data_IF_773708966833
#
_entry.id   IF_773708966833
#
_cell.length_a   1.000
_cell.length_b   1.000
_cell.length_c   1.000
_cell.angle_alpha   90.00
_cell.angle_beta   90.00
_cell.angle_gamma   90.00
#
_symmetry.space_group_name_H-M   'P 1'
#
loop_
_entity.id
_entity.type
_entity.pdbx_description
1 polymer ?
#
# COMPACT_ATOMS: atom_id res chain seq x y z
N UNK A 1 7.03 36.24 -40.11
CA UNK A 1 6.41 35.53 -39.15
C UNK A 1 6.80 34.09 -38.29
N UNK A 2 7.57 33.98 -37.23
CA UNK A 2 8.22 32.67 -36.97
C UNK A 2 7.67 32.37 -35.79
N UNK A 3 6.63 31.23 -35.97
CA UNK A 3 5.36 30.73 -35.32
C UNK A 3 6.40 29.56 -34.52
N UNK A 4 6.68 30.44 -33.72
CA UNK A 4 6.91 29.23 -31.94
C UNK A 4 5.78 28.66 -31.42
N UNK A 5 5.36 27.46 -32.11
CA UNK A 5 4.45 26.07 -31.02
C UNK A 5 5.13 25.89 -30.07
N UNK A 6 4.50 26.04 -29.25
CA UNK A 6 5.23 25.84 -27.69
C UNK A 6 5.32 24.30 -27.83
N UNK A 7 6.09 23.65 -27.58
CA UNK A 7 6.22 22.22 -27.41
C UNK A 7 5.38 22.50 -25.81
N UNK A 8 4.42 21.49 -26.61
CA UNK A 8 3.83 21.08 -25.39
C UNK A 8 4.50 19.73 -24.75
N UNK A 9 4.99 20.34 -23.57
CA UNK A 9 5.62 19.04 -22.41
C UNK A 9 4.58 18.39 -21.73
N UNK A 10 4.56 16.96 -22.87
CA UNK A 10 3.01 16.61 -22.12
C UNK A 10 4.21 15.85 -20.73
N UNK A 11 3.75 16.49 -19.41
CA UNK A 11 3.54 15.89 -18.27
C UNK A 11 2.68 14.83 -18.32
N UNK A 12 2.83 13.19 -18.25
CA UNK A 12 1.88 12.23 -18.24
C UNK A 12 0.47 12.63 -17.68
N UNK A 13 -0.96 13.09 -17.52
CA UNK A 13 -1.74 13.92 -17.19
C UNK A 13 -2.01 12.49 -16.31
N UNK A 14 -1.94 12.57 -14.88
CA UNK A 14 -2.32 11.83 -14.61
C UNK A 14 -3.92 11.26 -14.13
N UNK A 15 -4.19 10.14 -13.93
CA UNK A 15 -5.83 10.40 -14.13
C UNK A 15 -6.23 9.61 -13.09
N UNK A 16 -7.33 9.96 -12.79
CA UNK A 16 -8.70 9.38 -11.42
C UNK A 16 -8.74 8.09 -11.69
N UNK A 17 -8.42 7.08 -11.03
CA UNK A 17 -8.96 5.61 -10.83
C UNK A 17 -9.81 5.38 -10.30
N UNK A 18 -11.17 4.89 -10.58
CA UNK A 18 -12.39 4.71 -10.27
C UNK A 18 -13.09 3.81 -10.64
N UNK A 19 -12.11 2.39 -11.10
CA UNK A 19 -12.71 1.29 -11.56
C UNK A 19 -13.24 0.09 -10.06
N UNK A 20 -13.43 0.71 -9.05
CA UNK A 20 -14.23 0.39 -8.22
C UNK A 20 -13.43 -1.43 -7.36
N UNK A 21 -12.86 -1.73 -7.78
CA UNK A 21 -11.76 -3.06 -7.48
C UNK A 21 -11.40 -3.10 -6.02
N UNK A 22 -11.52 -4.46 -5.88
CA UNK A 22 -11.50 -4.30 -3.98
C UNK A 22 -9.73 -4.64 -3.98
N UNK A 23 -9.35 -4.06 -2.77
CA UNK A 23 -7.64 -4.21 -2.70
C UNK A 23 -6.67 -4.34 -4.27
N UNK A 24 -7.29 -2.98 -4.89
CA UNK A 24 -6.63 -3.52 -6.07
C UNK A 24 -5.19 -3.19 -5.81
N UNK A 25 -4.25 -4.37 -6.33
CA UNK A 25 -2.67 -4.13 -6.30
C UNK A 25 -2.03 -2.88 -6.40
N UNK A 26 -1.54 -1.83 -6.48
CA UNK A 26 -1.17 -0.67 -6.86
C UNK A 26 0.49 -1.51 -7.59
N UNK A 27 0.14 -1.64 -8.78
CA UNK A 27 1.49 -2.55 -9.28
C UNK A 27 1.49 -2.61 -11.20
N UNK A 28 2.99 -3.12 -11.68
CA UNK A 28 2.88 -2.96 -13.20
C UNK A 28 3.17 -1.41 -13.51
N UNK A 29 2.02 -1.32 -15.08
CA UNK A 29 2.82 0.06 -15.29
C UNK A 29 2.52 0.98 -14.79
N UNK A 30 3.15 2.03 -14.07
CA UNK A 30 3.07 3.42 -13.54
C UNK A 30 3.76 3.19 -12.65
N UNK A 31 3.53 2.00 -11.41
CA UNK A 31 3.69 1.77 -10.20
C UNK A 31 5.28 1.66 -10.15
N UNK A 32 5.89 2.37 -9.36
CA UNK A 32 7.49 2.20 -8.71
C UNK A 32 7.63 2.65 -7.21
N UNK A 33 9.07 2.13 -6.62
CA UNK A 33 9.52 2.63 -5.49
C UNK A 33 9.58 3.84 -5.59
N UNK A 34 9.36 4.59 -4.70
CA UNK A 34 9.81 6.38 -4.26
C UNK A 34 10.33 5.91 -3.44
N UNK A 35 12.00 6.63 -4.46
CA UNK A 35 13.45 6.20 -3.12
C UNK A 35 13.88 7.30 -2.44
N UNK A 36 12.79 8.62 -2.73
CA UNK A 36 12.97 9.92 -1.83
C UNK A 36 12.11 10.03 -0.83
N UNK A 37 10.97 9.13 -0.17
CA UNK A 37 9.91 8.89 0.46
C UNK A 37 10.11 6.98 1.10
N UNK A 38 11.26 6.22 0.26
CA UNK A 38 11.51 5.49 0.85
C UNK A 38 13.06 5.01 1.91
N UNK A 39 12.51 6.25 3.47
CA UNK A 39 13.76 6.33 3.89
C UNK A 39 14.37 5.02 4.14
N UNK A 40 15.28 4.83 3.82
CA UNK A 40 16.51 3.93 4.60
C UNK A 40 16.04 2.09 4.77
N UNK A 41 15.76 1.64 3.91
CA UNK A 41 15.66 0.38 3.72
C UNK A 41 17.18 -0.01 3.07
N UNK A 42 18.23 -0.38 4.05
CA UNK A 42 19.61 -0.46 3.55
C UNK A 42 19.76 -1.76 2.53
N UNK A 43 18.42 -2.68 2.77
CA UNK A 43 18.79 -3.73 1.42
C UNK A 43 17.16 -3.71 1.43
N UNK A 44 16.49 -3.02 0.74
CA UNK A 44 16.13 -2.41 -0.19
C UNK A 44 16.34 -1.57 -1.22
N UNK A 45 17.09 -1.99 -1.89
CA UNK A 45 17.51 -1.14 -3.43
C UNK A 45 16.22 -1.14 -3.69
N UNK A 46 15.91 -0.10 -4.82
CA UNK A 46 14.77 0.15 -5.30
C UNK A 46 14.18 -1.15 -6.43
N UNK A 47 15.66 -1.76 -6.79
CA UNK A 47 15.34 -2.99 -7.11
C UNK A 47 14.73 -4.32 -6.18
N UNK A 48 14.77 -4.19 -4.82
CA UNK A 48 14.61 -5.39 -4.01
C UNK A 48 13.04 -4.87 -3.68
N UNK A 49 12.67 -3.46 -3.82
CA UNK A 49 11.22 -3.41 -3.82
C UNK A 49 10.60 -3.41 -4.67
N UNK A 50 10.96 -3.97 -5.60
CA UNK A 50 10.96 -4.80 -7.23
C UNK A 50 9.37 -5.66 -6.76
N UNK A 51 9.45 -6.47 -5.80
CA UNK A 51 8.43 -7.48 -5.53
C UNK A 51 7.54 -6.88 -5.68
N UNK A 52 6.86 -5.06 -4.69
CA UNK A 52 5.90 -5.17 -3.67
C UNK A 52 5.15 -4.57 -5.28
N UNK A 53 5.50 -4.16 -6.25
CA UNK A 53 4.95 -3.54 -7.65
C UNK A 53 4.97 -4.52 -8.87
N UNK A 54 5.33 -5.91 -8.64
CA UNK A 54 5.73 -6.55 -9.65
C UNK A 54 4.11 -7.37 -10.50
N UNK A 55 3.68 -7.05 -9.48
CA UNK A 55 2.12 -8.09 -9.11
C UNK A 55 1.86 -9.37 -9.28
N UNK A 56 3.31 -9.84 -8.74
CA UNK A 56 3.58 -11.24 -7.97
C UNK A 56 2.33 -10.71 -6.28
N UNK A 57 1.62 -11.38 -6.01
CA UNK A 57 1.04 -11.21 -4.27
C UNK A 57 1.29 -12.24 -3.63
N UNK A 58 2.20 -12.92 -4.34
CA UNK A 58 2.70 -14.33 -2.96
C UNK A 58 4.43 -13.89 -3.10
N UNK A 59 5.05 -12.90 -3.93
CA UNK A 59 6.22 -12.92 -3.42
C UNK A 59 6.57 -11.23 -2.46
N UNK A 60 7.66 -11.25 -2.26
CA UNK A 60 7.57 -9.65 -0.85
C UNK A 60 9.13 -9.34 -1.08
N UNK A 61 9.17 -8.20 -0.54
CA UNK A 61 10.50 -7.17 -0.35
C UNK A 61 10.50 -6.94 1.39
N UNK A 62 11.61 -7.38 2.39
CA UNK A 62 11.57 -6.91 3.82
C UNK A 62 12.15 -5.67 3.86
N UNK A 63 11.64 -5.22 4.72
CA UNK A 63 11.51 -3.74 5.52
C UNK A 63 12.13 -4.54 6.79
N UNK A 64 13.54 -4.11 6.92
CA UNK A 64 14.21 -4.26 8.00
C UNK A 64 14.28 -3.11 8.70
N UNK A 65 13.56 -3.04 10.18
CA UNK A 65 13.87 -1.87 11.11
C UNK A 65 14.87 -1.48 12.08
N UNK A 66 15.10 -0.85 12.98
CA UNK A 66 15.97 -0.33 13.71
C UNK A 66 17.44 -0.03 13.15
N UNK A 67 17.53 -0.01 11.83
CA UNK A 67 18.81 0.65 10.93
C UNK A 67 18.90 2.00 10.54
N UNK A 68 19.08 2.86 11.54
CA UNK A 68 18.60 4.38 11.44
C UNK A 68 19.96 4.98 10.72
N UNK A 69 19.78 4.91 9.23
CA UNK A 69 20.90 5.94 8.35
C UNK A 69 19.82 6.76 7.58
N UNK A 70 19.60 7.82 8.46
CA UNK A 70 19.33 9.34 8.00
C UNK A 70 18.22 9.80 8.58
N UNK A 71 17.63 11.06 7.56
CA UNK A 71 16.80 12.26 7.80
C UNK A 71 15.59 11.98 8.30
N UNK A 72 14.92 10.95 7.79
CA UNK A 72 13.55 10.68 7.80
C UNK A 72 13.26 10.18 9.50
N UNK A 73 13.51 9.26 10.15
CA UNK A 73 13.80 9.23 11.67
C UNK A 73 13.12 7.57 11.64
N UNK A 74 13.32 6.76 10.63
CA UNK A 74 12.84 5.59 10.62
C UNK A 74 13.06 4.76 8.98
N UNK A 75 12.71 3.66 9.25
CA UNK A 75 12.45 2.78 7.73
C UNK A 75 11.08 2.75 7.03
N UNK A 76 11.21 3.00 5.87
CA UNK A 76 10.14 3.09 5.09
C UNK A 76 10.01 2.53 3.89
N UNK A 77 9.13 1.96 3.39
CA UNK A 77 8.84 1.50 1.60
C UNK A 77 7.75 2.42 1.35
N UNK A 78 7.42 3.16 -0.01
CA UNK A 78 6.81 3.75 -0.55
C UNK A 78 6.43 3.74 -2.28
N UNK A 79 5.22 3.32 -2.47
CA UNK A 79 4.87 2.41 -3.60
C UNK A 79 4.09 4.18 -4.16
N UNK A 80 4.27 4.54 -5.17
CA UNK A 80 3.85 5.59 -6.21
C UNK A 80 3.35 5.18 -7.42
N UNK A 81 2.58 5.56 -8.13
CA UNK A 81 1.89 5.57 -9.23
C UNK A 81 1.90 7.10 -9.70
N UNK A 82 3.15 6.84 -11.14
CA UNK A 82 3.16 8.02 -11.91
C UNK A 82 2.03 8.24 -12.76
N UNK A 83 1.18 7.29 -13.45
CA UNK A 83 -0.24 7.31 -14.33
C UNK A 83 -1.47 7.24 -13.32
N UNK A 84 -1.52 6.95 -12.10
CA UNK A 84 -3.00 7.39 -11.71
C UNK A 84 -2.56 8.41 -10.24
N UNK A 85 -3.79 8.86 -9.91
CA UNK A 85 -4.36 9.05 -8.32
C UNK A 85 -5.90 8.34 -7.98
N UNK A 86 -5.64 8.37 -6.60
CA UNK A 86 -6.57 7.33 -5.93
C UNK A 86 -7.53 8.56 -5.45
N UNK A 87 -8.48 8.08 -5.83
CA UNK A 87 -9.57 9.72 -4.69
C UNK A 87 -10.05 9.21 -3.59
N UNK A 88 -10.12 9.87 -3.02
CA UNK A 88 -10.44 10.31 -1.39
C UNK A 88 -11.95 8.88 -1.12
N UNK A 89 -12.06 8.45 -0.13
CA UNK A 89 -12.83 7.64 0.35
C UNK A 89 -12.35 6.07 0.27
N UNK A 90 -11.32 6.15 -0.64
CA UNK A 90 -10.79 4.63 -0.76
C UNK A 90 -9.82 4.32 0.19
N UNK A 91 -10.15 2.76 1.02
CA UNK A 91 -8.81 2.15 1.82
C UNK A 91 -8.38 1.94 0.64
N UNK A 92 -6.74 2.06 1.93
CA UNK A 92 -5.25 2.29 1.13
C UNK A 92 -4.30 1.04 2.29
N UNK A 93 -3.91 0.56 1.93
CA UNK A 93 -3.00 -0.37 2.78
C UNK A 93 -2.09 -1.33 2.14
N UNK A 94 -1.38 -1.95 2.82
CA UNK A 94 -0.01 -2.87 2.51
C UNK A 94 -0.42 -4.70 3.28
N UNK A 95 -0.60 -5.48 2.56
CA UNK A 95 -0.55 -6.84 2.76
C UNK A 95 1.23 -6.72 3.34
N UNK A 96 1.28 -7.50 4.38
CA UNK A 96 2.44 -7.51 5.28
C UNK A 96 2.65 -8.70 5.82
N UNK A 97 3.91 -9.57 6.26
CA UNK A 97 3.48 -10.53 7.54
C UNK A 97 4.73 -10.03 8.13
N UNK A 98 4.68 -10.44 9.85
CA UNK A 98 5.79 -10.03 10.55
C UNK A 98 6.69 -11.40 10.97
N UNK A 99 8.08 -11.19 10.78
CA UNK A 99 8.84 -12.33 11.10
C UNK A 99 9.16 -12.64 12.48
N UNK A 100 8.52 -11.95 13.62
CA UNK A 100 8.63 -13.00 14.58
C UNK A 100 6.83 -13.21 15.16
N UNK A 101 6.39 -13.30 14.08
CA UNK A 101 4.88 -13.67 14.40
C UNK A 101 4.20 -13.00 13.95
N UNK A 102 2.90 -12.88 15.10
CA UNK A 102 1.91 -11.70 15.10
C UNK A 102 2.38 -10.69 15.70
N UNK A 103 1.89 -9.29 14.55
CA UNK A 103 2.01 -8.12 14.76
C UNK A 103 1.11 -8.02 16.60
N UNK A 104 1.75 -7.50 17.70
CA UNK A 104 1.21 -7.45 18.68
C UNK A 104 0.54 -5.57 18.29
N UNK A 105 -0.47 -5.64 19.37
CA UNK A 105 -1.01 -4.62 19.32
C UNK A 105 -0.11 -3.07 19.83
N UNK A 106 0.89 -3.41 20.49
CA UNK A 106 2.01 -2.07 20.44
C UNK A 106 2.64 -2.11 19.55
N UNK A 107 3.41 -2.97 18.64
CA UNK A 107 3.73 -3.17 17.56
C UNK A 107 2.84 -2.49 16.04
N UNK A 108 1.31 -2.98 16.04
CA UNK A 108 0.92 -2.37 15.18
C UNK A 108 0.66 -0.64 15.73
N UNK A 109 0.27 -0.40 16.73
CA UNK A 109 0.63 1.00 17.06
C UNK A 109 1.04 1.84 16.87
N UNK A 110 2.89 1.49 16.46
CA UNK A 110 3.58 2.80 16.24
C UNK A 110 3.77 2.45 14.91
N UNK A 111 3.06 1.10 14.17
CA UNK A 111 3.83 1.34 12.48
C UNK A 111 2.60 2.86 12.10
N UNK A 112 2.95 3.30 10.82
CA UNK A 112 2.44 4.30 10.11
C UNK A 112 2.06 4.08 8.65
N UNK A 113 0.63 4.04 8.26
CA UNK A 113 0.49 4.10 6.27
C UNK A 113 0.56 6.01 6.21
N UNK A 114 1.12 6.36 5.39
CA UNK A 114 1.18 8.03 5.38
C UNK A 114 0.98 7.65 3.57
N UNK A 115 -0.22 8.97 3.14
CA UNK A 115 -0.44 8.92 1.91
C UNK A 115 0.35 10.52 1.67
N UNK A 116 0.91 10.47 0.11
CA UNK A 116 1.16 11.86 -0.26
C UNK A 116 0.39 12.22 -1.59
N UNK A 117 0.20 13.26 -2.20
CA UNK A 117 -0.20 13.50 -3.66
C UNK A 117 0.79 14.30 -4.26
N UNK A 118 1.78 14.04 -5.26
CA UNK A 118 2.85 14.62 -6.15
C UNK A 118 3.36 14.75 -5.30
N UNK A 119 4.20 14.24 -4.30
CA UNK A 119 5.20 14.14 -3.19
C UNK A 119 4.96 15.12 -2.09
N UNK A 120 3.51 15.88 -2.14
CA UNK A 120 3.32 16.47 -0.68
C UNK A 120 2.60 15.43 0.39
N UNK A 121 3.05 15.05 1.53
CA UNK A 121 1.78 14.29 2.37
C UNK A 121 0.49 15.17 2.75
N UNK A 122 -0.01 14.25 2.48
CA UNK A 122 -1.59 13.99 2.80
C UNK A 122 -2.09 13.64 4.00
N UNK A 123 -1.85 12.59 4.17
CA UNK A 123 -2.87 11.67 5.76
C UNK A 123 -1.41 11.06 6.14
N UNK A 124 -1.90 10.34 7.27
CA UNK A 124 -1.00 9.78 8.09
C UNK A 124 -2.04 8.82 9.49
N UNK A 125 -1.84 7.39 8.92
CA UNK A 125 -2.59 6.35 9.82
C UNK A 125 -2.17 5.93 10.89
N UNK A 126 -2.31 6.05 12.19
CA UNK A 126 -1.28 5.12 12.88
C UNK A 126 -2.72 4.41 13.91
N UNK A 127 -2.58 2.85 14.50
CA UNK A 127 -3.62 2.29 14.95
C UNK A 127 -3.93 2.91 16.04
N UNK A 128 -3.09 3.50 16.92
CA UNK A 128 -3.21 4.66 18.42
C UNK A 128 -4.43 5.13 18.92
N UNK A 129 -5.36 5.62 17.58
CA UNK A 129 -6.37 6.50 18.15
C UNK A 129 -8.05 6.19 17.91
N UNK A 130 -7.94 5.31 17.94
CA UNK A 130 -9.21 4.43 18.89
C UNK A 130 -10.73 4.64 18.04
N UNK A 131 -10.75 5.25 16.59
CA UNK A 131 -12.31 6.12 16.23
C UNK A 131 -12.38 5.79 14.76
N UNK A 132 -11.40 4.97 13.62
CA UNK A 132 -11.29 5.05 12.39
C UNK A 132 -10.01 4.93 11.95
N UNK A 133 -8.37 4.70 12.67
CA UNK A 133 -7.81 4.51 12.39
C UNK A 133 -6.44 3.29 12.38
N UNK A 134 -6.22 3.44 10.96
CA UNK A 134 -5.54 1.72 10.31
C UNK A 134 -6.02 0.12 11.40
N UNK A 135 -6.77 -0.37 10.32
CA UNK A 135 -7.49 -2.04 10.88
C UNK A 135 -6.50 -2.77 10.49
N UNK A 136 -6.12 -3.83 11.54
CA UNK A 136 -5.38 -5.24 11.11
C UNK A 136 -6.26 -6.21 11.04
N UNK A 137 -6.53 -7.16 9.91
CA UNK A 137 -6.82 -8.30 9.35
C UNK A 137 -5.87 -9.57 9.23
N UNK A 138 -6.17 -10.45 10.10
CA UNK A 138 -5.47 -11.73 9.93
C UNK A 138 -5.97 -12.50 9.20
N UNK A 139 -4.73 -12.84 8.04
CA UNK A 139 -5.12 -14.20 7.27
C UNK A 139 -5.14 -15.50 7.54
N UNK A 140 -5.87 -15.93 8.37
CA UNK A 140 -5.74 -17.35 9.32
C UNK A 140 -5.58 -18.59 8.50
N UNK A 141 -5.90 -18.13 6.68
CA UNK A 141 -4.86 -19.09 6.06
C UNK A 141 -3.86 -18.91 5.45
N UNK A 142 -3.41 -17.80 5.68
CA UNK A 142 -2.20 -17.71 4.52
C UNK A 142 -0.53 -17.64 5.59
N UNK A 143 -0.48 -18.06 6.40
CA UNK A 143 0.76 -18.26 6.61
C UNK A 143 1.47 -17.15 8.00
N UNK A 144 0.25 -16.35 8.35
CA UNK A 144 0.50 -15.38 9.34
C UNK A 144 0.49 -13.94 8.47
N UNK A 145 -0.04 -13.90 7.14
CA UNK A 145 0.29 -12.27 6.73
C UNK A 145 -1.30 -11.65 7.19
N UNK A 146 -0.99 -10.53 7.24
CA UNK A 146 -2.27 -9.11 8.08
C UNK A 146 -2.28 -8.22 6.51
N UNK A 147 -3.49 -7.88 6.84
CA UNK A 147 -3.70 -6.22 6.07
C UNK A 147 -3.69 -5.09 6.88
N UNK A 148 -3.03 -3.76 6.86
CA UNK A 148 -2.89 -3.18 7.09
C UNK A 148 -3.81 -2.21 6.25
N UNK A 149 -4.39 -1.53 6.78
CA UNK A 149 -5.61 0.05 5.90
C UNK A 149 -6.31 0.95 6.46
N UNK A 150 -6.14 1.77 6.20
CA UNK A 150 -7.59 2.93 6.37
C UNK A 150 -7.98 3.50 5.12
N UNK A 151 -9.08 4.60 5.62
CA UNK A 151 -9.83 5.13 4.65
C UNK A 151 -9.34 6.51 4.44
N UNK A 152 -8.93 6.51 3.20
CA UNK A 152 -8.68 8.27 2.97
C UNK A 152 -9.39 8.82 3.08
N UNK A 153 -8.80 10.31 3.23
CA UNK A 153 -10.17 11.57 3.65
C UNK A 153 -9.51 12.31 1.93
N UNK A 154 -8.65 12.46 1.60
CA UNK A 154 -8.18 13.21 0.06
C UNK A 154 -7.59 11.65 -0.87
N UNK A 155 -7.01 12.54 -2.08
CA UNK A 155 -6.68 11.93 -2.86
C UNK A 155 -5.15 11.84 -2.85
N UNK A 156 -4.69 10.58 -3.26
CA UNK A 156 -3.10 10.23 -3.48
C UNK A 156 -2.54 9.94 -4.22
N UNK A 157 -1.48 10.27 -4.83
CA UNK A 157 -0.29 9.32 -6.00
C UNK A 157 0.33 8.11 -5.41
N UNK A 158 0.53 8.44 -3.74
CA UNK A 158 1.73 7.77 -3.30
C UNK A 158 1.43 7.18 -1.50
N UNK A 159 1.46 5.95 -1.57
CA UNK A 159 1.43 5.08 0.09
C UNK A 159 2.60 4.49 0.57
N UNK A 160 2.66 4.82 1.46
CA UNK A 160 4.55 4.22 2.27
C UNK A 160 3.60 3.82 3.44
N UNK A 161 4.45 2.88 3.68
CA UNK A 161 5.14 2.09 5.06
C UNK A 161 5.78 2.59 5.98
N UNK A 162 5.70 3.05 7.03
CA UNK A 162 6.87 3.88 7.71
C UNK A 162 6.27 3.01 9.22
N UNK A 163 7.74 2.49 9.72
CA UNK A 163 8.22 2.20 10.58
C UNK A 163 9.28 3.11 11.41
N UNK A 164 8.52 3.79 12.71
CA UNK A 164 9.70 4.69 13.22
C UNK A 164 10.81 4.15 13.92
N UNK A 165 11.93 5.18 14.14
CA UNK A 165 12.84 4.64 14.87
C UNK A 165 13.23 4.09 15.88
N UNK A 166 12.02 4.58 16.90
CA UNK A 166 11.62 4.16 18.01
C UNK A 166 11.34 2.68 18.36
N UNK A 167 11.31 2.27 17.13
CA UNK A 167 10.39 0.81 17.23
C UNK A 167 11.58 -0.22 17.20
N UNK A 168 11.60 -0.27 18.54
CA UNK A 168 13.02 -1.31 18.52
C UNK A 168 13.09 -2.67 18.73
N UNK A 169 11.41 -3.22 18.87
CA UNK A 169 10.93 -4.30 19.10
C UNK A 169 10.52 -5.24 17.78
N UNK A 170 10.61 -4.07 16.58
CA UNK A 170 10.17 -4.67 15.12
C UNK A 170 11.97 -4.57 14.62
N UNK A 171 11.78 -6.21 14.31
CA UNK A 171 13.05 -6.64 13.20
C UNK A 171 12.72 -6.49 11.95
N UNK A 172 11.97 -6.79 11.59
CA UNK A 172 12.03 -7.14 9.67
C UNK A 172 10.33 -7.02 9.93
N UNK A 173 9.86 -6.74 8.68
CA UNK A 173 8.37 -7.00 8.08
C UNK A 173 8.18 -7.34 6.94
N UNK A 174 7.89 -8.64 6.22
CA UNK A 174 7.86 -8.75 4.91
C UNK A 174 6.35 -7.89 4.30
N UNK A 175 6.55 -6.92 3.15
CA UNK A 175 5.71 -6.80 2.21
C UNK A 175 5.39 -6.95 1.10
N UNK A 176 4.36 -7.64 0.98
CA UNK A 176 3.86 -8.66 -0.30
C UNK A 176 3.46 -7.38 -1.48
N UNK A 177 2.79 -6.34 -1.10
CA UNK A 177 2.25 -5.35 -1.93
C UNK A 177 1.55 -4.31 -1.31
N UNK A 178 1.57 -3.33 -1.95
CA UNK A 178 0.58 -1.97 -1.52
C UNK A 178 -1.04 -2.17 -2.59
N UNK A 179 -2.04 -1.76 -1.69
CA UNK A 179 -3.40 -1.91 -2.35
C UNK A 179 -4.12 -0.80 -2.52
N UNK A 180 -4.97 -0.55 -2.79
CA UNK A 180 -6.11 0.72 -2.82
C UNK A 180 -7.60 -0.39 -2.85
N UNK A 181 -8.47 0.49 -2.88
CA UNK A 181 -10.17 0.10 -3.53
C UNK A 181 -11.18 1.21 -2.38
N UNK A 182 -12.41 0.48 -2.82
CA UNK A 182 -13.81 1.27 -2.09
C UNK A 182 -13.23 0.57 -0.55
N UNK A 183 -13.54 1.62 0.61
CA UNK A 183 -13.46 1.51 1.94
C UNK A 183 -14.38 0.16 2.42
N UNK A 184 -15.67 0.37 1.21
CA UNK A 184 -16.65 -0.92 1.93
C UNK A 184 -16.67 -2.29 1.16
N UNK A 185 -15.22 -2.55 0.75
CA UNK A 185 -14.54 -3.91 0.14
C UNK A 185 -15.02 -4.95 1.60
N UNK A 186 -15.43 -6.14 1.36
CA UNK A 186 -14.97 -7.37 2.14
C UNK A 186 -14.43 -7.43 2.01
N UNK A 187 -13.43 -7.91 3.58
CA UNK A 187 -12.00 -8.58 3.73
C UNK A 187 -12.02 -9.94 3.14
N UNK A 188 -12.51 -10.99 2.89
CA UNK A 188 -12.95 -11.90 1.94
C UNK A 188 -11.84 -11.69 0.89
N UNK A 189 -11.45 -10.89 0.23
CA UNK A 189 -11.32 -10.65 -1.18
C UNK A 189 -9.90 -11.15 -1.40
N UNK A 190 -8.77 -11.34 0.01
CA UNK A 190 -8.06 -12.26 -0.11
C UNK A 190 -7.69 -13.41 -0.53
N UNK A 191 -8.46 -14.60 -0.56
CA UNK A 191 -8.52 -15.55 -0.97
C UNK A 191 -8.68 -15.68 -2.40
N UNK A 192 -9.25 -14.70 -3.16
CA UNK A 192 -9.52 -14.50 -4.23
C UNK A 192 -8.02 -14.16 -4.96
N UNK A 193 -7.57 -13.28 -4.83
CA UNK A 193 -5.98 -12.95 -4.63
C UNK A 193 -4.84 -13.52 -4.88
N UNK A 194 -4.75 -14.72 -3.66
CA UNK A 194 -4.37 -15.78 -3.63
C UNK A 194 -3.94 -16.85 -4.59
N UNK A 195 -4.67 -16.96 -5.84
CA UNK A 195 -5.10 -18.07 -6.35
C UNK A 195 -5.75 -19.01 -5.93
N UNK A 196 -6.74 -18.95 -4.72
CA UNK A 196 -7.46 -20.57 -4.43
C UNK A 196 -8.81 -20.30 -5.48
N UNK A 197 -8.98 -21.11 -6.22
CA UNK A 197 -10.33 -21.34 -6.79
C UNK A 197 -11.62 -21.37 -5.59
N UNK A 198 -12.05 -20.55 -5.29
CA UNK A 198 -13.76 -20.59 -4.64
C UNK A 198 -14.62 -20.87 -5.67
N UNK A 199 -15.44 -21.99 -5.94
CA UNK A 199 -16.34 -21.78 -6.33
C UNK A 199 -17.65 -20.76 -5.93
N UNK A 200 -18.00 -19.68 -6.26
CA UNK A 200 -18.67 -18.75 -6.01
C UNK A 200 -20.22 -18.25 -7.28
N UNK A 201 -21.26 -19.07 -7.61
CA UNK A 201 -22.16 -18.58 -8.02
C UNK A 201 -22.45 -17.23 -8.13
N UNK A 202 -22.36 -16.15 -9.35
CA UNK A 202 -22.97 -15.68 -9.50
C UNK A 202 -24.52 -14.92 -9.18
N UNK A 203 -24.53 -14.04 -8.24
CA UNK A 203 -25.85 -13.35 -8.09
C UNK A 203 -25.81 -12.12 -8.40
N UNK A 204 -26.46 -11.87 -9.44
CA UNK A 204 -26.68 -10.66 -9.88
C UNK A 204 -27.72 -9.81 -9.17
N UNK A 205 -27.32 -9.01 -8.53
CA UNK A 205 -28.58 -7.53 -7.96
C UNK A 205 -27.64 -6.98 -7.32
N UNK A 206 -27.78 -5.64 -7.48
CA UNK A 206 -27.25 -4.31 -7.44
C UNK A 206 -26.27 -4.58 -6.60
N UNK A 207 -25.57 -3.38 -6.16
CA UNK A 207 -24.32 -3.01 -5.73
C UNK A 207 -23.19 -4.26 -6.11
N UNK A 208 -22.34 -4.75 -6.79
CA UNK A 208 -21.40 -5.40 -7.18
C UNK A 208 -20.74 -5.02 -5.80
N UNK A 209 -20.35 -5.96 -5.21
CA UNK A 209 -19.29 -6.52 -4.57
C UNK A 209 -19.03 -7.64 -5.21
N UNK A 210 -17.53 -7.46 -6.33
CA UNK A 210 -17.35 -8.91 -6.69
C UNK A 210 -15.58 -8.50 -6.53
N UNK A 211 -15.16 -9.33 -5.92
CA UNK A 211 -13.77 -9.89 -5.61
C UNK A 211 -13.49 -10.57 -7.11
N UNK A 212 -13.31 -10.06 -7.84
CA UNK A 212 -12.98 -11.18 -8.89
C UNK A 212 -11.56 -11.96 -9.24
N UNK A 213 -11.96 -13.41 -8.59
CA UNK A 213 -11.24 -14.31 -9.28
C UNK A 213 -11.12 -14.87 -10.68
#
# INVERSE_FOLDING_TARGET
MLSILPALLFAQQQTIERNGICMDPIAGRGAYINSVNTGLCLLCSAADGAAIIDGNLTNFATLTTGVSVGLLGGSAVSVKDSLQYYPSGNAVGFVVKYNGGLLTLNLLNALQIRTYRNGVAQETASFSSGSGLLSAAVLSNEGGKQILKFTTTKDFDEVQLFAPSTLTALTSIDVYYAFEGPANCASDCVNALTGSAEVGTPEFGGASLVCLG
#
